data_IF_390070800219
#
_entry.id   IF_390070800219
#
_cell.length_a   1.000
_cell.length_b   1.000
_cell.length_c   1.000
_cell.angle_alpha   90.00
_cell.angle_beta   90.00
_cell.angle_gamma   90.00
#
_symmetry.space_group_name_H-M   'P 1'
#
loop_
_entity.id
_entity.type
_entity.pdbx_description
1 polymer ?
#
# COMPACT_ATOMS: atom_id res chain seq x y z
N UNK A 1 39.60 -3.97 33.79
CA UNK A 1 39.42 -4.83 32.03
C UNK A 1 40.82 -5.98 31.60
N UNK A 2 40.50 -7.39 31.62
CA UNK A 2 41.15 -8.28 31.97
C UNK A 2 42.19 -8.11 30.57
N UNK A 3 43.63 -8.04 30.14
CA UNK A 3 44.16 -8.10 28.94
C UNK A 3 43.98 -9.60 27.96
N UNK A 4 43.48 -9.97 28.43
CA UNK A 4 42.97 -10.82 27.46
C UNK A 4 40.95 -10.17 26.60
N UNK A 5 40.32 -9.68 27.54
CA UNK A 5 39.47 -9.18 26.91
C UNK A 5 39.80 -8.39 26.19
N UNK A 6 40.59 -7.28 26.47
CA UNK A 6 40.95 -6.32 25.29
C UNK A 6 41.55 -6.57 24.00
N UNK A 7 42.40 -7.36 23.97
CA UNK A 7 43.16 -8.14 23.04
C UNK A 7 41.85 -9.23 21.99
N UNK A 8 40.91 -10.04 23.09
CA UNK A 8 39.76 -9.86 21.90
C UNK A 8 38.87 -9.11 21.06
N UNK A 9 38.87 -7.77 21.68
CA UNK A 9 38.01 -6.92 21.53
C UNK A 9 38.56 -6.01 20.07
N UNK A 10 39.75 -5.84 19.96
CA UNK A 10 40.85 -5.40 19.08
C UNK A 10 40.77 -6.31 17.57
N UNK A 11 40.85 -7.80 18.16
CA UNK A 11 40.44 -8.97 17.25
C UNK A 11 39.53 -9.04 16.42
N UNK A 12 38.70 -8.45 17.01
CA UNK A 12 36.97 -8.41 16.52
C UNK A 12 36.51 -7.23 15.67
N UNK A 13 37.34 -6.44 16.42
CA UNK A 13 37.03 -4.84 15.42
C UNK A 13 38.15 -5.06 13.89
N UNK A 14 39.56 -5.48 14.15
CA UNK A 14 39.93 -5.58 13.04
C UNK A 14 39.41 -6.67 11.77
N UNK A 15 38.88 -7.68 12.33
CA UNK A 15 37.70 -8.65 11.48
C UNK A 15 36.68 -7.51 10.73
N UNK A 16 35.87 -6.86 11.74
CA UNK A 16 35.22 -6.28 11.10
C UNK A 16 35.53 -5.16 10.11
N UNK A 17 36.56 -4.50 10.39
CA UNK A 17 36.73 -3.80 9.13
C UNK A 17 37.70 -4.14 8.23
N UNK A 18 37.94 -5.30 8.19
CA UNK A 18 38.25 -6.13 7.46
C UNK A 18 37.67 -6.41 6.08
N UNK A 19 36.17 -6.83 6.55
CA UNK A 19 35.20 -7.32 6.11
C UNK A 19 34.51 -5.96 5.31
N UNK A 20 34.78 -4.81 6.12
CA UNK A 20 33.92 -4.20 5.62
C UNK A 20 34.75 -3.27 4.22
N UNK A 21 35.46 -3.75 4.54
CA UNK A 21 36.77 -3.05 3.18
C UNK A 21 36.66 -4.14 1.89
N UNK A 22 36.79 -5.61 2.42
CA UNK A 22 36.39 -6.39 1.13
C UNK A 22 35.03 -6.78 0.76
N UNK A 23 33.78 -6.02 1.45
CA UNK A 23 32.72 -6.03 0.72
C UNK A 23 32.05 -4.93 0.67
N UNK A 24 32.78 -3.17 0.49
CA UNK A 24 32.34 -2.21 -0.23
C UNK A 24 32.66 -2.41 -1.57
N UNK A 25 30.81 -2.17 -2.10
CA UNK A 25 30.47 -2.01 -3.43
C UNK A 25 31.04 -0.65 -3.99
N UNK A 26 32.06 -0.66 -4.64
CA UNK A 26 33.21 0.44 -5.85
C UNK A 26 31.87 1.51 -6.54
N UNK A 27 31.95 2.53 -5.81
CA UNK A 27 31.09 3.12 -6.49
C UNK A 27 30.87 3.33 -8.04
N UNK A 28 29.75 3.17 -8.36
CA UNK A 28 30.04 3.75 -10.39
C UNK A 28 30.19 4.92 -10.85
N UNK A 29 31.13 5.35 -11.54
CA UNK A 29 31.67 6.66 -11.99
C UNK A 29 30.42 7.30 -12.69
N UNK A 30 29.44 8.16 -11.89
CA UNK A 30 28.88 8.85 -13.54
C UNK A 30 29.18 9.57 -14.56
N UNK A 31 29.05 9.55 -15.81
CA UNK A 31 29.48 10.00 -16.63
C UNK A 31 29.19 11.24 -16.62
N UNK A 32 30.37 12.29 -16.64
CA UNK A 32 30.53 13.80 -16.76
C UNK A 32 30.08 13.94 -17.74
N UNK A 33 28.92 15.07 -18.15
CA UNK A 33 28.33 15.66 -18.96
C UNK A 33 29.42 16.66 -19.43
N UNK A 34 29.57 16.89 -20.87
CA UNK A 34 30.19 17.84 -21.62
C UNK A 34 29.75 19.11 -21.65
N UNK A 35 29.80 20.27 -20.68
CA UNK A 35 29.60 21.53 -21.39
C UNK A 35 30.04 21.86 -22.51
N UNK A 36 29.46 22.45 -23.50
CA UNK A 36 29.14 23.30 -24.94
C UNK A 36 28.13 24.31 -25.23
N UNK A 37 28.48 25.22 -25.05
CA UNK A 37 27.49 26.13 -25.44
C UNK A 37 27.47 26.34 -27.33
N UNK A 38 26.86 26.75 -27.87
CA UNK A 38 26.27 28.15 -28.59
C UNK A 38 25.18 28.08 -29.23
N UNK A 39 24.60 29.07 -29.15
CA UNK A 39 23.39 29.80 -30.41
C UNK A 39 23.28 29.19 -31.66
N UNK A 40 22.65 28.77 -32.61
CA UNK A 40 21.99 30.14 -33.52
C UNK A 40 20.57 29.52 -33.81
N UNK A 41 19.76 30.39 -34.46
CA UNK A 41 18.33 30.44 -34.60
C UNK A 41 18.70 30.23 -36.08
N UNK A 42 17.46 29.31 -36.71
CA UNK A 42 16.43 29.42 -37.61
C UNK A 42 15.10 29.07 -37.74
N UNK A 43 14.05 29.17 -38.35
CA UNK A 43 12.91 28.61 -38.33
C UNK A 43 12.74 27.32 -39.19
N UNK A 44 12.34 26.48 -39.28
CA UNK A 44 11.18 25.75 -40.17
C UNK A 44 10.20 25.14 -39.43
N UNK A 45 8.81 24.97 -39.49
CA UNK A 45 7.94 23.89 -38.43
C UNK A 45 7.42 22.92 -39.34
N UNK A 46 7.46 21.63 -38.72
CA UNK A 46 7.39 20.32 -39.46
C UNK A 46 6.56 19.42 -37.98
N UNK A 47 5.36 19.26 -38.41
CA UNK A 47 4.66 18.76 -37.26
C UNK A 47 5.13 17.48 -36.87
N UNK A 48 5.76 17.27 -36.01
CA UNK A 48 6.48 15.78 -35.88
C UNK A 48 5.35 15.20 -34.55
N UNK A 49 4.45 13.78 -35.15
CA UNK A 49 4.12 13.33 -34.45
C UNK A 49 5.16 12.81 -33.33
N UNK A 50 4.19 12.97 -32.21
CA UNK A 50 4.99 12.88 -30.71
C UNK A 50 4.98 11.08 -30.56
N UNK A 51 6.31 10.61 -30.82
CA UNK A 51 6.95 9.40 -30.69
C UNK A 51 6.40 9.42 -28.90
N UNK A 52 5.44 8.75 -28.41
CA UNK A 52 5.53 8.38 -26.70
C UNK A 52 7.07 7.79 -26.69
N UNK A 53 8.31 8.61 -25.90
CA UNK A 53 9.18 7.45 -25.34
C UNK A 53 8.35 6.88 -23.89
N UNK A 54 8.79 5.48 -24.26
CA UNK A 54 8.28 4.62 -23.31
C UNK A 54 9.43 4.37 -21.80
N UNK A 55 9.23 4.78 -20.87
CA UNK A 55 10.01 5.05 -19.95
C UNK A 55 10.97 3.24 -19.78
N UNK A 56 11.74 3.24 -19.20
CA UNK A 56 12.03 1.30 -19.08
C UNK A 56 11.20 1.60 -18.09
N UNK A 57 11.09 1.73 -17.22
CA UNK A 57 9.83 1.21 -16.00
C UNK A 57 8.42 0.71 -16.26
N UNK A 58 7.81 1.64 -17.27
CA UNK A 58 7.14 0.83 -18.02
C UNK A 58 6.49 -0.39 -18.45
N UNK A 59 7.99 -0.75 -19.30
CA UNK A 59 8.25 -1.68 -20.05
C UNK A 59 8.38 -3.10 -18.93
N UNK A 60 9.55 -2.56 -18.00
CA UNK A 60 9.73 -3.53 -16.88
C UNK A 60 7.88 -4.38 -15.88
N UNK A 61 7.02 -3.57 -16.20
CA UNK A 61 5.95 -3.52 -15.15
C UNK A 61 4.68 -4.37 -16.20
N UNK A 62 4.70 -3.44 -17.52
CA UNK A 62 4.23 -4.76 -18.31
C UNK A 62 4.90 -5.87 -18.43
N UNK A 63 5.69 -6.32 -18.44
CA UNK A 63 6.47 -7.26 -18.14
C UNK A 63 6.27 -8.47 -17.16
N UNK A 64 5.70 -7.93 -16.08
CA UNK A 64 5.43 -8.38 -14.73
C UNK A 64 4.17 -8.41 -14.71
N UNK A 65 3.05 -8.02 -15.60
CA UNK A 65 2.00 -8.19 -15.30
C UNK A 65 1.03 -8.40 -16.30
N UNK A 66 1.89 -9.25 -17.60
CA UNK A 66 1.13 -10.06 -18.46
C UNK A 66 0.49 -8.89 -19.43
N UNK A 67 -0.06 -10.00 -20.24
CA UNK A 67 -0.87 -9.64 -21.00
C UNK A 67 -2.68 -9.10 -21.04
N UNK A 68 -2.77 -9.04 -19.56
CA UNK A 68 -4.17 -8.78 -19.06
C UNK A 68 -3.94 -7.81 -18.58
N UNK A 69 -3.30 -6.92 -17.58
CA UNK A 69 -3.21 -5.75 -17.42
C UNK A 69 -2.45 -4.62 -18.06
N UNK A 70 -2.85 -3.79 -18.71
CA UNK A 70 -2.21 -2.82 -18.95
C UNK A 70 -1.22 -1.96 -17.69
N UNK A 71 0.28 -1.57 -18.53
CA UNK A 71 0.61 -0.88 -17.47
C UNK A 71 0.41 0.63 -18.08
N UNK A 72 -0.54 1.05 -16.95
CA UNK A 72 -0.82 2.32 -17.09
C UNK A 72 -0.12 3.69 -16.47
N UNK A 73 0.47 4.45 -17.04
CA UNK A 73 1.01 5.45 -16.16
C UNK A 73 0.06 6.48 -15.58
N UNK A 74 -0.72 5.97 -14.81
CA UNK A 74 -1.36 6.33 -14.05
C UNK A 74 -1.06 7.30 -12.82
N UNK A 75 -1.43 8.31 -12.46
CA UNK A 75 -1.40 9.41 -11.30
C UNK A 75 -2.26 9.00 -10.43
N UNK A 76 -1.51 8.98 -8.92
CA UNK A 76 -2.19 8.67 -7.70
C UNK A 76 -3.86 9.88 -7.16
N UNK A 77 -4.84 9.35 -7.39
CA UNK A 77 -5.65 10.40 -7.13
C UNK A 77 -6.51 9.36 -5.38
N UNK A 78 -6.55 10.76 -4.48
CA UNK A 78 -7.23 10.47 -3.06
C UNK A 78 -8.23 11.13 -3.07
N UNK A 79 -9.40 10.33 -2.76
CA UNK A 79 -10.80 10.99 -2.20
C UNK A 79 -10.39 10.46 -0.72
N UNK A 80 -11.05 11.68 -0.36
CA UNK A 80 -11.20 12.37 1.65
C UNK A 80 -12.89 12.54 1.71
N UNK A 81 -12.75 11.34 2.81
CA UNK A 81 -14.35 11.05 3.00
C UNK A 81 -14.17 11.18 4.80
N UNK A 82 -15.24 12.34 4.72
CA UNK A 82 -15.26 12.46 6.23
C UNK A 82 -16.55 12.18 6.71
N UNK A 83 -16.84 11.69 8.11
CA UNK A 83 -17.82 11.75 8.52
C UNK A 83 -17.80 11.77 10.56
N UNK A 84 -18.74 12.15 11.12
CA UNK A 84 -18.62 12.20 12.31
C UNK A 84 -17.96 11.97 13.50
N UNK A 85 -17.25 10.50 12.80
CA UNK A 85 -16.02 9.71 13.82
C UNK A 85 -15.16 9.87 13.20
N UNK A 86 -14.64 9.67 12.18
CA UNK A 86 -13.66 9.35 11.16
C UNK A 86 -13.21 10.37 9.94
N UNK A 87 -11.86 9.91 9.43
CA UNK A 87 -11.61 11.15 8.40
C UNK A 87 -10.89 10.05 7.51
N UNK A 88 -11.26 9.18 6.40
CA UNK A 88 -10.67 8.08 5.89
C UNK A 88 -10.02 8.89 4.34
N UNK A 89 -8.90 8.73 3.69
CA UNK A 89 -8.09 8.77 2.96
C UNK A 89 -8.22 7.04 1.84
N UNK A 90 -9.09 7.63 0.73
CA UNK A 90 -8.81 6.15 -0.64
C UNK A 90 -8.02 6.65 -1.48
N UNK A 91 -7.03 6.01 -1.70
CA UNK A 91 -6.54 5.70 -3.06
C UNK A 91 -6.89 5.11 -4.37
N UNK A 92 -7.07 5.23 -5.58
CA UNK A 92 -6.74 4.98 -6.70
C UNK A 92 -5.79 3.71 -6.81
N UNK A 93 -4.55 3.78 -6.34
CA UNK A 93 -3.38 2.84 -6.43
C UNK A 93 -4.09 1.98 -5.70
N UNK A 94 -4.08 0.51 -5.99
CA UNK A 94 -4.59 -0.66 -5.11
C UNK A 94 -6.18 -0.46 -5.28
N UNK A 95 -6.70 0.17 -5.06
CA UNK A 95 -8.40 0.41 -4.72
C UNK A 95 -8.28 0.51 -3.38
N UNK A 96 -7.45 1.01 -2.79
CA UNK A 96 -7.42 1.06 -0.83
C UNK A 96 -7.94 1.90 -0.13
N UNK A 97 -7.88 1.58 0.94
CA UNK A 97 -7.94 2.77 2.35
C UNK A 97 -6.25 2.90 2.39
N UNK A 98 -6.26 4.07 2.34
CA UNK A 98 -4.70 4.88 2.42
C UNK A 98 -4.30 5.52 4.09
N UNK A 99 -5.62 5.84 4.69
CA UNK A 99 -5.55 6.40 5.73
C UNK A 99 -6.94 6.37 6.46
N UNK A 100 -6.73 6.34 7.74
CA UNK A 100 -8.04 5.99 9.02
C UNK A 100 -7.90 6.89 10.11
N UNK A 101 -8.40 7.76 10.40
CA UNK A 101 -8.21 8.75 11.33
C UNK A 101 -9.31 8.60 12.05
N UNK A 102 -8.90 8.48 13.40
CA UNK A 102 -10.23 8.63 14.50
C UNK A 102 -10.60 9.99 15.05
N UNK A 103 -11.40 10.77 14.67
CA UNK A 103 -11.83 11.98 15.47
C UNK A 103 -11.68 12.25 16.67
N UNK A 104 -12.31 10.75 17.36
CA UNK A 104 -12.62 11.29 18.87
C UNK A 104 -11.49 10.87 19.66
N UNK A 105 -10.23 10.00 19.23
CA UNK A 105 -9.56 9.33 20.00
C UNK A 105 -7.96 10.41 19.40
N UNK A 106 -6.91 10.12 20.51
CA UNK A 106 -5.88 11.16 20.55
C UNK A 106 -4.71 9.89 20.42
N UNK A 107 -3.30 9.65 19.51
CA UNK A 107 -2.62 8.87 20.29
C UNK A 107 -1.75 9.26 21.38
N UNK A 108 -1.09 8.17 21.99
CA UNK A 108 -0.39 7.93 23.44
C UNK A 108 0.21 9.28 23.19
N UNK A 109 1.38 9.61 22.21
CA UNK A 109 2.26 10.85 22.35
C UNK A 109 2.22 12.26 22.60
N UNK A 110 0.60 12.36 21.80
CA UNK A 110 0.11 14.14 21.87
C UNK A 110 -0.95 14.08 23.24
N UNK A 111 -0.90 12.97 24.34
CA UNK A 111 -1.99 13.09 24.95
C UNK A 111 -0.91 14.14 25.77
N UNK A 112 -0.11 13.67 26.32
CA UNK A 112 1.42 14.12 27.42
C UNK A 112 1.96 15.51 26.84
N UNK A 113 1.86 15.83 25.35
CA UNK A 113 2.68 17.03 25.22
C UNK A 113 1.36 18.06 25.21
N UNK A 114 0.74 18.41 25.81
CA UNK A 114 -0.40 19.40 25.76
C UNK A 114 -0.52 20.59 24.51
N UNK A 115 -0.46 19.93 23.48
CA UNK A 115 0.32 20.53 21.93
C UNK A 115 -1.29 20.18 21.22
N UNK A 116 -1.61 21.55 21.52
CA UNK A 116 -2.62 22.04 20.00
C UNK A 116 -2.22 21.77 19.19
N UNK A 117 -1.07 20.55 18.53
CA UNK A 117 -0.85 19.97 17.18
C UNK A 117 -2.09 20.01 16.48
N UNK A 118 -1.44 19.83 14.78
CA UNK A 118 -2.50 19.48 13.87
C UNK A 118 -3.14 17.98 13.89
N UNK A 119 -4.66 18.12 13.25
CA UNK A 119 -5.49 16.96 13.54
C UNK A 119 -4.76 16.07 13.02
N UNK A 120 -4.15 15.93 12.07
CA UNK A 120 -3.15 14.65 11.68
C UNK A 120 -2.04 14.39 12.46
N UNK A 121 -1.91 14.99 13.24
CA UNK A 121 -0.48 15.03 14.13
C UNK A 121 -1.02 13.75 15.39
N UNK A 122 -1.97 14.54 16.27
CA UNK A 122 -2.50 14.19 17.18
C UNK A 122 -3.96 12.73 17.42
N UNK A 123 -4.18 13.06 16.15
CA UNK A 123 -5.38 11.76 16.23
C UNK A 123 -4.94 10.33 15.57
N UNK A 124 -5.35 9.37 16.29
CA UNK A 124 -5.23 7.96 16.25
C UNK A 124 -5.23 7.73 14.42
N UNK A 125 -4.32 7.22 14.14
CA UNK A 125 -4.14 6.89 12.38
C UNK A 125 -4.11 5.21 12.66
N UNK A 126 -4.95 4.61 12.00
CA UNK A 126 -4.84 2.68 12.25
C UNK A 126 -3.89 2.41 10.86
N UNK A 127 -3.87 3.08 9.85
CA UNK A 127 -3.17 2.28 8.42
C UNK A 127 -1.46 2.44 8.63
N UNK A 128 -1.45 1.69 8.85
CA UNK A 128 0.51 2.27 8.88
C UNK A 128 1.17 2.07 7.63
N UNK A 129 1.93 3.45 7.93
CA UNK A 129 3.16 3.56 6.17
C UNK A 129 3.44 1.98 5.98
N UNK A 130 3.42 1.86 5.03
CA UNK A 130 4.45 0.90 4.42
C UNK A 130 5.73 1.19 4.06
N UNK A 131 6.78 0.47 3.97
CA UNK A 131 8.16 0.35 3.52
C UNK A 131 7.99 0.18 2.11
N UNK A 132 8.16 1.23 1.01
CA UNK A 132 8.12 1.33 -0.25
C UNK A 132 6.66 1.35 -1.37
N UNK A 133 6.76 0.69 -1.93
CA UNK A 133 5.21 0.59 -2.31
C UNK A 133 3.69 0.20 -1.94
N UNK A 134 4.14 -0.87 -0.98
CA UNK A 134 2.92 -1.47 -0.48
C UNK A 134 2.57 -1.41 0.83
N UNK A 135 2.10 0.06 0.85
CA UNK A 135 1.28 1.18 1.42
C UNK A 135 0.17 1.25 1.97
N UNK A 136 -0.51 0.35 1.26
CA UNK A 136 -2.14 -0.18 1.46
C UNK A 136 -2.99 -1.64 2.59
N UNK A 137 -4.05 -0.92 2.85
CA UNK A 137 -4.58 -1.92 3.58
C UNK A 137 -5.16 -2.97 3.20
N UNK A 138 -5.89 -3.45 2.10
CA UNK A 138 -5.80 -4.89 1.73
C UNK A 138 -5.57 -5.37 0.18
N UNK A 139 -5.28 -6.34 -0.45
CA UNK A 139 -4.99 -6.22 -1.73
C UNK A 139 -5.47 -7.80 -2.27
N UNK A 140 -5.62 -7.69 -3.67
CA UNK A 140 -6.23 -9.19 -4.15
C UNK A 140 -4.86 -9.60 -5.22
N UNK A 141 -5.04 -11.02 -4.43
CA UNK A 141 -3.40 -11.83 -5.33
C UNK A 141 -4.07 -12.80 -5.50
N UNK A 142 -3.39 -13.42 -6.74
CA UNK A 142 -3.41 -14.71 -7.61
C UNK A 142 -2.38 -14.90 -8.50
N UNK A 143 -2.47 -15.76 -9.03
CA UNK A 143 -1.79 -16.64 -10.17
C UNK A 143 -2.68 -16.39 -11.68
N UNK A 144 -1.90 -15.87 -12.31
CA UNK A 144 -2.80 -15.55 -13.67
C UNK A 144 -2.79 -16.68 -14.43
N UNK A 145 -3.41 -16.85 -15.70
CA UNK A 145 -3.61 -18.12 -16.18
C UNK A 145 -2.60 -18.22 -17.30
N UNK A 146 -1.50 -17.27 -17.44
CA UNK A 146 -0.53 -17.12 -17.64
C UNK A 146 0.69 -17.33 -16.86
N UNK A 147 0.55 -17.53 -15.93
CA UNK A 147 1.68 -17.99 -14.72
C UNK A 147 2.47 -16.80 -14.39
N UNK A 148 1.45 -16.26 -13.70
CA UNK A 148 2.38 -14.62 -13.14
C UNK A 148 1.35 -14.45 -12.06
N UNK A 149 2.31 -13.91 -11.31
CA UNK A 149 1.71 -13.86 -10.09
C UNK A 149 1.45 -12.21 -10.05
N UNK A 150 -0.08 -11.72 -9.84
CA UNK A 150 -0.67 -10.69 -9.68
C UNK A 150 -0.91 -10.17 -8.12
N UNK A 151 -0.58 -8.85 -8.11
CA UNK A 151 -0.91 -8.29 -6.95
C UNK A 151 -1.68 -7.00 -7.07
N UNK A 152 -2.62 -6.57 -6.71
CA UNK A 152 -3.68 -5.12 -7.29
C UNK A 152 -3.24 -4.03 -6.64
N UNK A 153 -2.38 -4.45 -5.44
CA UNK A 153 -1.48 -2.71 -4.84
C UNK A 153 -1.11 -2.09 -5.41
N UNK A 154 -0.29 -2.23 -6.98
CA UNK A 154 0.58 -1.77 -7.65
C UNK A 154 0.03 -1.26 -8.78
N UNK A 155 -1.66 -2.04 -9.09
CA UNK A 155 -2.46 -1.69 -10.08
C UNK A 155 -3.77 -0.42 -9.86
N UNK A 156 -3.76 -0.04 -10.98
CA UNK A 156 -4.68 1.88 -11.02
C UNK A 156 -6.09 1.22 -10.76
N UNK A 157 -7.06 1.53 -9.73
CA UNK A 157 -8.18 1.51 -10.28
C UNK A 157 -8.98 2.46 -10.69
N UNK A 158 -9.89 2.26 -11.53
CA UNK A 158 -11.09 3.17 -12.01
C UNK A 158 -11.91 3.93 -10.78
N UNK A 159 -11.75 4.80 -10.39
CA UNK A 159 -13.32 5.24 -9.38
C UNK A 159 -14.55 5.73 -9.98
N UNK A 160 -15.77 5.48 -9.12
CA UNK A 160 -16.96 5.92 -9.76
C UNK A 160 -17.15 7.44 -8.81
N UNK A 161 -16.06 7.81 -7.55
CA UNK A 161 -16.19 8.63 -7.30
C UNK A 161 -16.26 10.59 -8.26
N UNK A 162 -16.91 11.14 -7.83
CA UNK A 162 -17.20 12.59 -8.61
C UNK A 162 -16.99 13.79 -8.28
N UNK A 163 -16.26 13.27 -6.90
CA UNK A 163 -15.42 14.28 -6.20
C UNK A 163 -14.30 13.85 -5.17
N UNK A 164 -13.25 15.03 -4.82
CA UNK A 164 -12.06 14.01 -3.98
C UNK A 164 -12.51 14.33 -2.83
N UNK A 165 -13.38 15.10 -1.91
CA UNK A 165 -14.17 15.02 -1.00
C UNK A 165 -15.91 15.22 -0.19
N UNK A 166 -15.94 14.22 0.14
CA UNK A 166 -17.28 13.86 0.68
C UNK A 166 -17.44 13.85 2.14
N UNK A 167 -18.51 14.44 3.04
CA UNK A 167 -18.70 15.02 3.89
C UNK A 167 -20.27 14.27 4.68
N UNK A 168 -20.23 13.03 5.55
CA UNK A 168 -21.11 12.45 5.54
C UNK A 168 -21.67 13.07 7.08
N UNK A 169 -23.03 12.99 7.58
CA UNK A 169 -23.46 13.83 8.98
C UNK A 169 -24.64 12.55 9.27
N UNK A 170 -24.66 12.05 10.56
CA UNK A 170 -25.93 11.08 10.53
C UNK A 170 -26.15 10.07 10.19
N UNK A 171 -27.00 9.89 9.39
CA UNK A 171 -27.92 8.96 8.19
C UNK A 171 -27.29 8.97 7.06
N UNK A 172 -26.64 9.77 6.95
CA UNK A 172 -26.11 9.96 5.04
C UNK A 172 -24.95 8.30 4.80
N UNK A 173 -25.07 8.40 3.58
CA UNK A 173 -24.51 7.16 3.39
C UNK A 173 -23.80 7.05 2.13
N UNK A 174 -22.47 6.65 1.70
CA UNK A 174 -21.72 6.85 0.52
C UNK A 174 -21.40 5.71 0.13
N UNK A 175 -21.63 5.21 -1.45
CA UNK A 175 -20.83 4.01 -1.89
C UNK A 175 -19.74 4.37 -3.09
N UNK A 176 -18.55 4.08 -2.71
CA UNK A 176 -17.44 4.20 -3.78
C UNK A 176 -17.05 2.81 -4.30
N UNK A 177 -17.12 2.48 -5.61
CA UNK A 177 -16.50 1.68 -6.33
C UNK A 177 -15.18 1.99 -6.91
N UNK A 178 -14.20 0.91 -6.93
CA UNK A 178 -13.00 1.06 -6.77
C UNK A 178 -13.25 -0.33 -8.33
N UNK A 179 -13.07 0.57 -9.76
CA UNK A 179 -12.61 -1.31 -10.86
C UNK A 179 -11.59 -1.01 -11.34
N UNK A 180 -11.09 -2.13 -11.60
CA UNK A 180 -10.01 -2.86 -12.28
C UNK A 180 -10.30 -3.62 -13.67
N UNK A 181 -10.48 -2.74 -15.39
CA UNK A 181 -10.36 -3.54 -16.08
C UNK A 181 -9.52 -4.67 -16.66
N UNK A 182 -9.44 -5.97 -17.27
CA UNK A 182 -8.72 -6.30 -17.71
C UNK A 182 -8.83 -6.21 -19.05
N UNK A 183 -7.52 -6.77 -20.15
CA UNK A 183 -7.44 -6.30 -21.77
C UNK A 183 -8.54 -7.20 -22.30
N UNK A 184 -8.65 -8.28 -21.58
CA UNK A 184 -9.89 -9.62 -22.03
C UNK A 184 -11.16 -9.40 -21.81
N UNK A 185 -11.35 -7.92 -20.92
CA UNK A 185 -13.09 -7.58 -20.50
C UNK A 185 -13.09 -8.35 -18.91
N UNK A 186 -12.24 -9.01 -18.05
CA UNK A 186 -12.59 -9.20 -16.98
C UNK A 186 -12.35 -8.01 -15.59
N UNK A 187 -12.95 -7.78 -14.78
CA UNK A 187 -13.38 -6.77 -14.12
C UNK A 187 -12.90 -7.49 -12.77
N UNK A 188 -12.45 -6.79 -11.84
CA UNK A 188 -11.91 -6.61 -10.30
C UNK A 188 -12.74 -5.44 -10.11
N UNK A 189 -13.59 -5.52 -9.19
CA UNK A 189 -14.65 -4.58 -8.21
C UNK A 189 -14.06 -4.56 -6.59
N UNK A 190 -13.71 -3.32 -6.71
CA UNK A 190 -13.79 -3.08 -4.38
C UNK A 190 -14.76 -2.15 -4.24
N UNK A 191 -15.84 -2.36 -3.19
CA UNK A 191 -17.07 -1.50 -3.25
C UNK A 191 -16.96 -1.32 -1.49
N UNK A 192 -17.10 0.16 -1.33
CA UNK A 192 -16.61 0.48 0.22
C UNK A 192 -17.95 1.31 0.32
N UNK A 193 -18.76 0.75 1.23
CA UNK A 193 -19.77 1.63 1.76
C UNK A 193 -19.32 2.22 3.27
N UNK A 194 -20.02 3.78 3.40
CA UNK A 194 -19.47 4.29 4.37
C UNK A 194 -21.20 5.18 4.79
N UNK A 195 -20.96 5.12 6.12
CA UNK A 195 -21.71 5.29 6.73
C UNK A 195 -21.64 7.10 7.80
N UNK A 196 -22.19 8.01 8.18
CA UNK A 196 -22.09 9.18 8.65
C UNK A 196 -21.99 9.01 9.86
N UNK A 197 -22.60 8.21 10.90
CA UNK A 197 -22.42 7.96 11.65
C UNK A 197 -21.78 5.96 12.65
N UNK A 198 -20.69 6.06 11.72
CA UNK A 198 -20.66 5.14 11.94
C UNK A 198 -18.91 4.58 11.89
N UNK A 199 -18.57 3.77 12.95
CA UNK A 199 -16.54 3.49 12.14
C UNK A 199 -16.51 2.67 11.33
N UNK A 200 -17.38 1.94 11.13
CA UNK A 200 -17.12 0.97 10.38
C UNK A 200 -17.69 1.06 8.61
N UNK A 201 -16.92 0.46 8.17
CA UNK A 201 -17.09 0.71 6.84
C UNK A 201 -16.97 -1.04 6.13
N UNK A 202 -18.59 -0.86 5.12
CA UNK A 202 -18.95 -2.27 4.67
C UNK A 202 -17.76 -2.38 3.57
N UNK A 203 -17.32 -3.59 3.08
CA UNK A 203 -16.33 -3.38 2.20
C UNK A 203 -16.56 -5.70 0.87
N UNK A 204 -16.73 -5.12 -0.12
CA UNK A 204 -17.25 -6.14 -1.05
C UNK A 204 -16.32 -6.15 -2.11
N UNK A 205 -15.85 -7.63 -2.48
CA UNK A 205 -15.27 -7.72 -3.86
C UNK A 205 -16.08 -8.64 -4.75
N UNK A 206 -16.20 -7.74 -5.58
CA UNK A 206 -17.05 -8.50 -6.87
C UNK A 206 -15.77 -8.91 -8.10
N UNK A 207 -16.02 -9.92 -8.71
CA UNK A 207 -15.38 -10.44 -10.18
C UNK A 207 -15.94 -11.10 -11.01
N UNK A 208 -16.07 -10.28 -12.15
CA UNK A 208 -16.60 -11.03 -13.51
C UNK A 208 -15.67 -11.17 -14.17
N UNK A 209 -16.06 -12.37 -15.00
CA UNK A 209 -15.31 -12.80 -16.21
C UNK A 209 -14.11 -12.93 -15.70
N UNK A 210 -13.26 -13.56 -14.83
CA UNK A 210 -12.25 -13.00 -14.40
C UNK A 210 -11.65 -14.66 -14.14
N UNK A 211 -12.69 -15.78 -14.45
CA UNK A 211 -12.43 -17.49 -14.16
C UNK A 211 -11.34 -17.88 -15.49
N UNK A 212 -11.16 -16.92 -16.82
CA UNK A 212 -10.01 -17.20 -16.99
C UNK A 212 -9.13 -16.71 -17.62
N UNK A 213 -8.85 -16.21 -16.31
CA UNK A 213 -7.20 -15.27 -16.05
C UNK A 213 -6.91 -15.50 -14.33
N UNK A 214 -7.67 -15.99 -13.96
CA UNK A 214 -7.22 -16.49 -12.48
C UNK A 214 -7.69 -18.17 -12.57
N UNK A 215 -6.10 -18.16 -12.51
CA UNK A 215 -5.73 -20.11 -12.62
C UNK A 215 -5.83 -20.34 -11.28
N UNK A 216 -6.96 -22.15 -11.70
CA UNK A 216 -7.51 -22.94 -10.68
C UNK A 216 -8.58 -21.92 -10.25
N UNK A 217 -9.32 -20.63 -10.27
CA UNK A 217 -9.89 -19.56 -9.42
C UNK A 217 -9.55 -19.42 -7.95
N UNK A 218 -8.19 -19.40 -8.01
CA UNK A 218 -7.38 -19.11 -7.00
C UNK A 218 -6.94 -18.10 -6.22
N UNK A 219 -7.93 -17.62 -5.24
CA UNK A 219 -7.27 -15.37 -5.12
C UNK A 219 -7.06 -15.62 -3.55
N UNK A 220 -6.08 -14.67 -3.31
CA UNK A 220 -5.86 -14.20 -1.86
C UNK A 220 -6.48 -13.14 -1.32
N UNK A 221 -7.06 -12.22 -0.30
CA UNK A 221 -7.76 -11.35 -0.07
C UNK A 221 -6.35 -11.62 1.28
N UNK A 222 -5.21 -9.92 1.02
CA UNK A 222 -4.23 -10.28 1.48
C UNK A 222 -4.42 -8.66 2.44
N UNK A 223 -4.11 -8.71 3.75
CA UNK A 223 -3.92 -7.68 4.60
C UNK A 223 -2.79 -7.56 4.95
N UNK A 224 -2.24 -6.02 4.35
CA UNK A 224 -1.04 -6.13 4.48
C UNK A 224 -0.56 -5.06 5.74
N UNK A 225 0.26 -5.42 6.47
CA UNK A 225 1.14 -4.82 7.20
C UNK A 225 0.24 -4.27 8.66
N UNK A 226 -0.90 -5.07 9.09
CA UNK A 226 -2.19 -5.27 10.24
C UNK A 226 -2.46 -3.66 10.23
N UNK A 227 -2.63 -3.10 11.55
CA UNK A 227 -2.90 -2.05 11.87
C UNK A 227 -1.87 -1.53 12.88
N UNK A 228 -1.93 0.05 12.81
CA UNK A 228 -0.48 0.93 13.22
C UNK A 228 -0.86 0.51 14.88
N UNK A 229 0.18 0.33 15.57
CA UNK A 229 -0.36 0.38 17.59
C UNK A 229 0.06 1.83 17.33
N UNK A 230 -1.08 2.30 18.51
CA UNK A 230 -1.39 3.40 18.94
C UNK A 230 -1.44 3.85 19.84
N UNK A 231 -1.36 3.16 21.34
CA UNK A 231 -0.60 2.91 22.54
C UNK A 231 0.85 3.07 22.76
N UNK A 232 0.95 3.70 24.06
CA UNK A 232 2.80 3.77 24.55
C UNK A 232 2.85 2.20 24.90
N UNK A 233 2.62 1.45 25.23
CA UNK A 233 2.90 -0.24 25.27
C UNK A 233 2.46 -1.14 24.15
N UNK A 234 2.89 -0.75 23.03
CA UNK A 234 2.68 -1.80 21.77
C UNK A 234 3.41 -3.19 22.01
N UNK A 235 3.41 -3.74 22.74
CA UNK A 235 3.83 -4.87 23.49
C UNK A 235 2.23 -5.39 24.14
N UNK A 236 1.69 -4.89 24.81
CA UNK A 236 0.38 -5.25 25.39
C UNK A 236 -0.65 -5.11 24.49
N UNK A 237 -0.47 -3.96 23.99
CA UNK A 237 -1.42 -3.64 22.54
C UNK A 237 -1.40 -4.54 21.56
N UNK A 238 -0.08 -5.71 21.13
CA UNK A 238 -0.17 -6.22 20.06
C UNK A 238 -0.86 -7.65 21.20
N UNK A 239 -0.66 -7.90 22.39
CA UNK A 239 -1.45 -9.26 22.78
C UNK A 239 -3.32 -9.27 22.29
N UNK A 240 -3.67 -8.30 21.78
CA UNK A 240 -5.32 -8.20 21.41
C UNK A 240 -5.63 -8.39 20.25
N UNK A 241 -3.97 -9.24 19.05
CA UNK A 241 -4.21 -8.53 18.21
C UNK A 241 -5.03 -9.38 17.52
N UNK A 242 -6.62 -9.94 17.42
CA UNK A 242 -7.37 -10.72 16.88
C UNK A 242 -7.65 -10.55 15.39
N UNK A 243 -8.09 -11.42 14.40
CA UNK A 243 -8.93 -11.68 13.32
C UNK A 243 -9.73 -12.65 13.26
N UNK A 244 -11.07 -11.79 12.64
CA UNK A 244 -12.27 -12.61 13.25
C UNK A 244 -12.48 -12.95 11.54
N UNK A 245 -12.84 -14.53 11.23
CA UNK A 245 -13.82 -14.45 9.99
C UNK A 245 -14.71 -14.84 10.43
N UNK A 246 -16.26 -14.85 9.53
CA UNK A 246 -17.35 -15.09 9.47
C UNK A 246 -17.42 -16.34 8.58
N UNK A 247 -17.77 -17.89 8.78
CA UNK A 247 -17.48 -18.62 8.24
C UNK A 247 -18.54 -20.05 8.40
N UNK A 248 -19.28 -20.66 7.42
CA UNK A 248 -20.11 -21.66 8.08
C UNK A 248 -20.98 -21.50 8.90
N UNK A 249 -21.70 -20.30 9.47
CA UNK A 249 -22.86 -19.53 10.17
C UNK A 249 -21.89 -19.57 11.16
N UNK A 250 -21.01 -19.25 11.66
CA UNK A 250 -20.40 -18.89 12.94
C UNK A 250 -18.94 -17.92 12.43
N UNK A 251 -18.63 -17.34 14.09
CA UNK A 251 -17.37 -16.37 13.77
C UNK A 251 -16.07 -16.93 14.21
N UNK A 252 -15.03 -17.81 13.46
CA UNK A 252 -13.76 -18.32 13.77
C UNK A 252 -12.85 -17.02 14.11
N UNK A 253 -12.20 -17.07 15.36
CA UNK A 253 -10.99 -16.19 15.56
C UNK A 253 -10.25 -16.59 15.74
N UNK A 254 -9.13 -16.05 15.12
CA UNK A 254 -7.64 -16.16 14.79
C UNK A 254 -6.47 -15.10 16.00
N UNK A 255 -6.40 -15.95 16.75
CA UNK A 255 -4.83 -15.00 17.88
C UNK A 255 -4.04 -14.96 16.77
N UNK A 256 -3.43 -13.67 17.07
CA UNK A 256 -2.06 -13.28 16.44
C UNK A 256 -1.30 -12.87 17.43
N UNK A 257 -1.60 -12.79 18.58
CA UNK A 257 -0.79 -12.50 19.74
C UNK A 257 0.84 -12.91 19.76
N UNK A 258 0.71 -13.96 19.14
CA UNK A 258 2.24 -14.76 19.51
C UNK A 258 2.84 -14.04 18.03
N UNK A 259 4.74 -14.63 18.08
CA UNK A 259 4.93 -14.52 16.75
C UNK A 259 5.40 -15.10 15.98
N UNK A 260 4.50 -16.51 15.98
CA UNK A 260 4.54 -17.40 15.01
C UNK A 260 2.97 -17.46 13.86
N UNK A 261 3.29 -18.06 12.62
CA UNK A 261 2.57 -17.60 11.85
C UNK A 261 0.94 -18.73 12.17
N UNK A 262 0.11 -18.15 12.21
CA UNK A 262 -1.53 -19.01 12.63
C UNK A 262 -1.82 -19.22 11.18
N UNK A 263 -2.44 -20.44 11.11
CA UNK A 263 -2.92 -20.59 9.53
C UNK A 263 -4.09 -21.76 10.38
N UNK A 264 -5.25 -21.41 9.53
CA UNK A 264 -6.80 -21.62 10.42
C UNK A 264 -7.40 -22.49 8.82
N UNK A 265 -7.62 -23.54 8.50
CA UNK A 265 -8.41 -24.04 7.29
C UNK A 265 -9.70 -24.10 7.57
N UNK A 266 -10.57 -24.13 6.46
CA UNK A 266 -11.92 -24.05 6.60
C UNK A 266 -12.36 -24.91 5.58
N UNK A 267 -12.88 -26.25 6.13
CA UNK A 267 -13.58 -27.18 4.71
C UNK A 267 -14.85 -27.12 4.62
#
# INVERSE_FOLDING_TARGET
MDRNTTVAFILITGIIILWLFLNTPTPEKQPVKPKSATELKDTSAVKEKKISTHTPQAAEDSLKLGRYFASAEEKEEIITIENDLALIELSNKGGNIRKCYLKKFNNWYSADTKNSGSFYKTRVQLIPRGVGSADHSYNISFVSSDGRAINTSSLFFNSSAQRSKYILTQDDSLTITYSLKTETGGIISKIYKFHGNKYHIDSDIEMTNMNDIISNNNYDIVWNNGLRFVEENSVDESTYATASVYYGDEVVDVDASGSEKIKKEFN
#
